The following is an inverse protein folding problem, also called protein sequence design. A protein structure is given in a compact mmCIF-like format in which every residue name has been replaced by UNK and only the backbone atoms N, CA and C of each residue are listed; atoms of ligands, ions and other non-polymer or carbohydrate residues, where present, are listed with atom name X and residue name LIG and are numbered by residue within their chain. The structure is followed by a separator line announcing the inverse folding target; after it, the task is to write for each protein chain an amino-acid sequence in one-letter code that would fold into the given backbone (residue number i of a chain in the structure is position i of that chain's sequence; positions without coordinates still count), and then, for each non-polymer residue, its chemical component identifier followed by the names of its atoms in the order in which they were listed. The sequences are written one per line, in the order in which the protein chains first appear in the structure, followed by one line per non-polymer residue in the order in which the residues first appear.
data_IF_378551088030
#
_entry.id   IF_378551088030
#
_cell.length_a   1.000
_cell.length_b   1.000
_cell.length_c   1.000
_cell.angle_alpha   90.00
_cell.angle_beta   90.00
_cell.angle_gamma   90.00
#
_symmetry.space_group_name_H-M   'P 1'
#
loop_
_entity.id
_entity.type
_entity.pdbx_description
1 polymer ?
#
# COMPACT_ATOMS: atom_id res chain seq x y z
N UNK A 1 -5.17 -17.70 -2.64
CA UNK A 1 -4.64 -16.21 -1.79
C UNK A 1 -5.86 -15.46 -2.85
N UNK A 2 -5.67 -14.25 -2.14
CA UNK A 2 -6.78 -13.45 -2.39
C UNK A 2 -6.04 -12.16 -2.49
N UNK A 3 -6.64 -11.33 -3.89
CA UNK A 3 -5.90 -9.92 -4.14
C UNK A 3 -6.86 -9.11 -3.85
N UNK A 4 -6.42 -7.95 -3.40
CA UNK A 4 -7.22 -6.57 -3.02
C UNK A 4 -7.03 -5.33 -3.42
N UNK A 5 -7.71 -4.69 -4.25
CA UNK A 5 -7.14 -3.35 -4.83
C UNK A 5 -8.37 -2.59 -4.18
N UNK A 6 -7.30 -1.50 -3.54
CA UNK A 6 -8.16 -0.23 -2.85
C UNK A 6 -7.15 1.20 -3.30
N UNK A 7 -8.65 2.12 -3.58
CA UNK A 7 -8.22 3.17 -3.83
C UNK A 7 -8.19 4.13 -2.76
N UNK A 8 -7.14 4.49 -2.71
CA UNK A 8 -6.51 5.81 -1.75
C UNK A 8 -6.07 7.44 -2.45
N UNK A 9 -6.33 7.15 -3.85
CA UNK A 9 -6.30 8.56 -4.71
C UNK A 9 -6.90 9.72 -3.82
N UNK A 10 -6.45 10.68 -3.74
CA UNK A 10 -7.17 11.74 -3.35
C UNK A 10 -6.72 12.19 -1.22
N UNK A 11 -6.41 11.21 -1.02
CA UNK A 11 -5.93 11.29 0.29
C UNK A 11 -4.42 11.19 0.20
N UNK A 12 -4.53 12.48 1.62
CA UNK A 12 -2.89 12.86 2.13
C UNK A 12 -2.33 12.40 3.07
N UNK A 13 -0.88 12.36 3.56
CA UNK A 13 -0.35 11.57 4.20
C UNK A 13 -0.36 12.17 5.85
N UNK A 14 -1.13 11.42 7.06
CA UNK A 14 -0.78 9.98 6.69
C UNK A 14 -1.49 9.00 6.51
N UNK A 15 -2.94 9.52 5.93
CA UNK A 15 -4.37 8.56 5.33
C UNK A 15 -3.64 7.53 4.41
N UNK A 16 -3.11 7.26 3.66
CA UNK A 16 -2.62 6.07 3.05
C UNK A 16 -2.10 4.86 3.91
N UNK A 17 -1.04 5.62 4.42
CA UNK A 17 -0.55 4.52 5.35
C UNK A 17 -1.38 3.67 6.26
N UNK A 18 -2.10 4.95 6.88
CA UNK A 18 -3.27 4.35 7.94
C UNK A 18 -4.11 3.19 7.12
N UNK A 19 -4.67 3.49 5.98
CA UNK A 19 -5.82 2.51 5.19
C UNK A 19 -4.96 1.46 5.23
N UNK A 20 -4.00 1.70 4.61
CA UNK A 20 -2.69 0.34 3.98
C UNK A 20 -2.62 -0.81 5.47
N UNK A 21 -2.48 -0.13 6.22
CA UNK A 21 -2.21 -0.94 7.68
C UNK A 21 -3.48 -1.74 7.59
N UNK A 22 -4.90 -0.60 7.78
CA UNK A 22 -6.01 -1.40 8.12
C UNK A 22 -6.17 -2.45 7.41
N UNK A 23 -6.30 -2.19 5.87
CA UNK A 23 -6.32 -3.47 5.25
C UNK A 23 -5.43 -4.29 4.51
N UNK A 24 -3.86 -4.73 5.65
CA UNK A 24 -3.45 -5.55 5.73
C UNK A 24 -3.62 -6.33 6.97
N UNK A 25 -4.33 -5.54 7.98
CA UNK A 25 -4.62 -6.50 8.95
C UNK A 25 -6.11 -7.21 8.99
N UNK A 26 -6.72 -7.28 7.90
CA UNK A 26 -7.81 -8.57 7.28
C UNK A 26 -7.69 -8.65 6.36
N UNK A 27 -6.11 -9.24 5.83
CA UNK A 27 -5.42 -10.38 4.70
C UNK A 27 -4.98 -11.37 5.68
N UNK A 28 -5.19 -12.25 5.23
CA UNK A 28 -4.38 -13.80 5.25
C UNK A 28 -2.70 -13.79 4.79
N UNK A 29 -2.35 -14.11 4.99
CA UNK A 29 -0.42 -14.17 4.69
C UNK A 29 -0.63 -15.11 3.37
N UNK A 30 0.44 -14.47 2.63
CA UNK A 30 0.54 -14.48 0.99
C UNK A 30 -0.57 -13.89 -0.33
N UNK A 31 -1.90 -13.13 0.85
CA UNK A 31 -2.78 -12.55 0.17
C UNK A 31 -1.90 -11.03 -0.46
N UNK A 32 -2.29 -10.65 -1.68
CA UNK A 32 -1.78 -9.74 -2.26
C UNK A 32 -2.38 -8.45 -2.47
N UNK A 33 -1.96 -7.46 -1.68
CA UNK A 33 -2.83 -5.90 -2.04
C UNK A 33 -1.89 -4.82 -2.72
N UNK A 34 -3.00 -4.27 -3.70
CA UNK A 34 -2.62 -3.40 -4.86
C UNK A 34 -3.33 -1.77 -4.18
N UNK A 35 -2.17 -0.57 -4.04
CA UNK A 35 -3.08 0.40 -3.89
C UNK A 35 -2.88 1.34 -4.34
N UNK A 36 -3.48 2.44 -4.80
CA UNK A 36 -3.73 3.41 -5.36
C UNK A 36 -3.37 4.85 -5.14
N UNK A 37 -2.25 5.18 -4.67
CA UNK A 37 -2.26 6.77 -3.85
C UNK A 37 -1.83 7.81 -5.27
N UNK A 38 -2.11 9.30 -4.86
CA UNK A 38 -1.87 10.63 -5.69
C UNK A 38 -0.82 11.36 -4.98
N UNK A 39 -0.64 11.06 -3.35
CA UNK A 39 0.46 11.79 -2.45
C UNK A 39 2.00 11.23 -2.73
N UNK A 40 2.67 11.78 -3.27
CA UNK A 40 4.06 11.60 -3.30
C UNK A 40 4.42 11.01 -2.30
N UNK A 41 4.35 11.77 -0.73
CA UNK A 41 4.57 11.05 -0.03
C UNK A 41 4.40 9.41 1.20
N UNK A 42 3.48 8.98 -0.06
CA UNK A 42 3.43 7.50 -0.23
C UNK A 42 4.66 7.13 -0.30
N UNK A 43 5.32 7.56 -1.25
CA UNK A 43 6.80 6.46 -1.90
C UNK A 43 7.64 6.76 -0.87
N UNK A 44 7.86 7.21 0.74
CA UNK A 44 8.02 7.81 1.95
C UNK A 44 7.52 6.52 2.75
N UNK A 45 6.12 6.59 2.80
CA UNK A 45 5.58 6.39 4.13
C UNK A 45 4.90 4.91 3.86
N UNK A 46 4.89 4.51 2.36
CA UNK A 46 4.56 3.09 2.28
C UNK A 46 5.82 1.80 2.94
N UNK A 47 7.17 2.21 2.07
CA UNK A 47 8.06 1.79 2.70
C UNK A 47 8.19 1.38 4.30
N UNK A 48 8.15 2.46 4.85
CA UNK A 48 8.03 3.20 6.20
C UNK A 48 7.36 2.11 7.06
N UNK A 49 5.62 1.85 6.53
CA UNK A 49 5.21 1.29 7.26
C UNK A 49 5.61 -0.17 6.94
N UNK A 50 5.85 -0.74 5.51
CA UNK A 50 5.89 -1.95 5.68
C UNK A 50 6.94 -2.88 6.23
N UNK A 51 8.26 -2.29 7.09
CA UNK A 51 9.24 -2.44 7.65
C UNK A 51 8.56 -2.37 9.03
N UNK A 52 7.75 -1.64 9.17
CA UNK A 52 7.21 -2.39 10.89
C UNK A 52 6.18 -3.56 10.63
N UNK A 53 5.40 -3.29 9.87
CA UNK A 53 4.87 -4.61 9.78
C UNK A 53 5.35 -5.87 9.47
N UNK A 54 6.57 -6.17 8.45
CA UNK A 54 7.00 -7.15 8.17
C UNK A 54 6.22 -7.45 6.46
N UNK A 55 5.28 -7.06 6.38
CA UNK A 55 5.26 -6.90 5.08
C UNK A 55 6.03 -6.63 3.89
N UNK A 56 5.75 -7.29 2.30
CA UNK A 56 6.61 -7.17 1.89
C UNK A 56 6.51 -6.57 0.38
N UNK A 57 7.20 -5.08 0.11
CA UNK A 57 6.36 -4.71 -1.23
C UNK A 57 7.26 -4.90 -2.36
N UNK A 58 6.33 -6.09 -3.16
CA UNK A 58 6.97 -6.68 -4.64
C UNK A 58 7.02 -5.41 -5.76
N UNK A 59 6.45 -4.12 -5.60
CA UNK A 59 6.52 -3.33 -6.95
C UNK A 59 6.22 -2.38 -6.76
N UNK A 60 6.30 -1.14 -7.67
CA UNK A 60 5.51 0.21 -7.41
C UNK A 60 5.84 0.66 -8.81
N UNK A 61 4.83 1.10 -9.47
CA UNK A 61 4.37 1.77 -10.49
C UNK A 61 4.36 3.42 -10.28
N UNK A 62 4.60 4.42 -10.86
CA UNK A 62 4.02 6.05 -11.36
C UNK A 62 3.88 6.53 -12.78
N UNK A 63 2.30 6.96 -12.97
CA UNK A 63 2.52 6.82 -14.46
C UNK A 63 0.63 8.57 -14.05
N UNK A 64 1.88 9.34 -14.63
CA UNK A 64 1.10 10.46 -14.89
C UNK A 64 0.06 10.85 -13.29
N UNK A 65 1.17 10.89 -12.54
CA UNK A 65 0.62 11.61 -11.18
C UNK A 65 0.46 10.65 -10.29
N UNK A 66 0.00 9.23 -10.68
CA UNK A 66 -0.81 7.88 -9.88
C UNK A 66 0.62 6.97 -9.72
N UNK A 67 0.71 6.57 -8.51
CA UNK A 67 1.22 5.78 -7.46
C UNK A 67 0.56 4.85 -7.39
N UNK A 68 0.99 3.42 -7.62
CA UNK A 68 0.75 2.11 -7.35
C UNK A 68 1.35 0.38 -6.75
N UNK A 69 1.47 0.61 -5.54
CA UNK A 69 2.21 -0.25 -4.44
C UNK A 69 1.42 -1.40 -4.42
N UNK A 70 2.40 -2.88 -4.78
CA UNK A 70 1.73 -4.13 -4.68
C UNK A 70 2.55 -4.35 -3.34
N UNK A 71 1.81 -4.93 -2.59
CA UNK A 71 2.20 -5.80 -1.17
C UNK A 71 1.59 -6.97 -0.61
N UNK A 72 2.67 -8.01 -0.89
CA UNK A 72 2.20 -9.15 0.07
C UNK A 72 2.59 -9.21 1.68
N UNK A 73 1.48 -9.79 1.61
CA UNK A 73 1.04 -9.61 2.85
C UNK A 73 1.74 -10.98 3.73
N UNK A 74 2.58 -10.81 4.73
CA UNK A 74 3.53 -11.57 5.41
C UNK A 74 2.76 -12.38 6.29
#
# INVERSE_FOLDING_TARGET
MAEKTINLRGLKCPLPALRTKKALTGMASGDLLTIECTDPLTTIDIPNLLRQTGDTLEGNEKTDGLLTFHIRKR
#
